data_IF_366960992275
#
_entry.id   IF_366960992275
#
_cell.length_a   1.000
_cell.length_b   1.000
_cell.length_c   1.000
_cell.angle_alpha   90.00
_cell.angle_beta   90.00
_cell.angle_gamma   90.00
#
_symmetry.space_group_name_H-M   'P 1'
#
loop_
_entity.id
_entity.type
_entity.pdbx_description
1 polymer ?
#
# COMPACT_ATOMS: atom_id res chain seq x y z
N UNK A 1 -27.93 -53.26 -16.48
CA UNK A 1 -28.56 -52.52 -14.49
C UNK A 1 -27.59 -53.00 -14.09
N UNK A 2 -26.89 -51.63 -13.45
CA UNK A 2 -25.55 -51.29 -12.93
C UNK A 2 -26.22 -50.78 -11.62
N UNK A 3 -25.35 -51.43 -10.61
CA UNK A 3 -25.56 -51.00 -9.05
C UNK A 3 -24.40 -49.59 -9.36
N UNK A 4 -24.87 -48.55 -8.31
CA UNK A 4 -23.83 -47.47 -7.73
C UNK A 4 -24.45 -46.53 -7.67
N UNK A 5 -25.02 -46.24 -6.45
CA UNK A 5 -24.79 -44.64 -6.44
C UNK A 5 -25.76 -44.30 -4.74
N UNK A 6 -25.37 -44.85 -3.84
CA UNK A 6 -25.83 -44.34 -2.51
C UNK A 6 -24.38 -44.30 -1.88
N UNK A 7 -23.41 -43.31 -2.15
CA UNK A 7 -22.37 -42.69 -0.52
C UNK A 7 -22.03 -41.42 -1.14
N UNK A 8 -21.81 -40.71 0.17
CA UNK A 8 -21.50 -39.34 0.53
C UNK A 8 -22.40 -38.61 0.51
N UNK A 9 -23.25 -38.58 1.77
CA UNK A 9 -23.89 -37.14 2.47
C UNK A 9 -23.94 -37.25 3.67
N UNK A 10 -23.08 -38.34 4.88
CA UNK A 10 -23.03 -37.79 5.89
C UNK A 10 -22.01 -36.89 6.31
N UNK A 11 -22.68 -35.12 6.32
CA UNK A 11 -22.33 -34.24 6.76
C UNK A 11 -21.96 -34.68 8.38
N UNK A 12 -21.14 -34.99 8.93
CA UNK A 12 -20.31 -34.94 10.10
C UNK A 12 -21.11 -33.76 11.08
N UNK A 13 -22.30 -33.93 11.63
CA UNK A 13 -22.37 -33.44 12.76
C UNK A 13 -21.08 -33.52 14.11
N UNK A 14 -21.04 -32.79 14.29
CA UNK A 14 -19.55 -32.30 15.10
C UNK A 14 -19.81 -32.94 16.10
N UNK A 15 -19.26 -34.43 16.24
CA UNK A 15 -18.86 -35.23 17.61
C UNK A 15 -18.19 -34.36 18.54
N UNK A 16 -19.00 -33.28 19.85
CA UNK A 16 -17.81 -32.75 20.04
C UNK A 16 -17.06 -33.84 21.12
N UNK A 17 -16.22 -33.62 20.37
CA UNK A 17 -15.15 -34.98 21.08
C UNK A 17 -14.63 -34.76 22.56
N UNK A 18 -14.87 -35.63 23.63
CA UNK A 18 -14.57 -34.93 25.17
C UNK A 18 -13.39 -34.83 25.18
N UNK A 19 -12.69 -35.18 23.84
CA UNK A 19 -11.32 -34.75 24.24
C UNK A 19 -10.31 -32.70 23.54
N UNK A 20 -11.81 -32.38 23.29
CA UNK A 20 -11.46 -31.04 22.88
C UNK A 20 -12.88 -30.00 22.80
N UNK A 21 -13.17 -29.53 24.28
CA UNK A 21 -13.99 -28.66 24.42
C UNK A 21 -13.58 -27.22 24.10
N UNK A 22 -14.65 -26.71 23.69
CA UNK A 22 -14.95 -25.08 23.15
C UNK A 22 -14.41 -24.55 24.91
N UNK A 23 -13.58 -23.56 24.80
CA UNK A 23 -13.06 -22.59 25.83
C UNK A 23 -13.98 -21.78 25.84
N UNK A 24 -13.97 -21.45 24.84
CA UNK A 24 -14.65 -19.71 24.55
C UNK A 24 -15.45 -19.44 23.10
N UNK A 25 -16.59 -18.72 23.30
CA UNK A 25 -16.86 -18.70 22.50
C UNK A 25 -16.93 -16.70 22.09
N UNK A 26 -17.04 -16.56 20.78
CA UNK A 26 -16.82 -14.92 20.64
C UNK A 26 -17.87 -14.55 19.64
N UNK A 27 -18.32 -13.44 19.93
CA UNK A 27 -19.43 -13.11 18.81
C UNK A 27 -18.99 -12.45 17.97
N UNK A 28 -19.10 -11.77 17.02
CA UNK A 28 -17.93 -11.96 15.42
C UNK A 28 -19.00 -10.34 14.85
N UNK A 29 -18.45 -9.28 14.67
CA UNK A 29 -19.17 -8.23 14.27
C UNK A 29 -18.36 -8.00 13.21
N UNK A 30 -19.52 -7.13 11.77
CA UNK A 30 -18.78 -7.27 10.37
C UNK A 30 -18.99 -5.32 10.56
N UNK A 31 -17.60 -5.03 10.20
CA UNK A 31 -17.86 -3.08 10.16
C UNK A 31 -17.59 -3.29 8.98
N UNK A 32 -18.48 -2.94 7.83
CA UNK A 32 -17.88 -2.33 6.70
C UNK A 32 -17.76 -0.86 6.59
N UNK A 33 -17.36 0.69 7.85
CA UNK A 33 -17.26 1.95 7.71
C UNK A 33 -16.53 1.92 6.94
N UNK A 34 -15.21 1.72 7.25
CA UNK A 34 -13.68 1.68 6.79
C UNK A 34 -13.18 1.07 5.54
N UNK A 35 -14.00 0.30 4.67
CA UNK A 35 -13.71 -0.75 3.38
C UNK A 35 -12.73 0.05 2.47
N UNK A 36 -13.27 1.30 2.07
CA UNK A 36 -12.83 2.06 1.28
C UNK A 36 -11.50 2.77 1.86
N UNK A 37 -11.20 3.24 2.99
CA UNK A 37 -10.38 3.97 3.52
C UNK A 37 -9.12 2.52 4.52
N UNK A 38 -9.54 1.97 4.65
CA UNK A 38 -8.35 0.51 5.24
C UNK A 38 -7.27 0.17 4.58
N UNK A 39 -6.04 0.65 4.36
CA UNK A 39 -4.94 -0.21 3.83
C UNK A 39 -3.99 -1.26 4.99
N UNK A 40 -3.48 -1.91 3.80
CA UNK A 40 -2.47 -2.78 4.83
C UNK A 40 -0.63 -2.61 4.15
N UNK A 41 -0.04 -1.64 4.87
CA UNK A 41 1.16 -1.28 4.24
C UNK A 41 2.52 -2.52 4.59
N UNK A 42 2.78 -2.90 4.10
CA UNK A 42 4.07 -4.10 4.54
C UNK A 42 5.43 -3.44 4.32
N UNK A 43 6.61 -4.12 4.74
CA UNK A 43 7.70 -3.82 4.40
C UNK A 43 8.65 -4.77 4.61
N UNK A 44 8.28 -5.25 3.46
CA UNK A 44 9.54 -6.64 3.13
C UNK A 44 10.79 -6.80 3.73
N UNK A 45 11.95 -5.53 3.22
CA UNK A 45 12.85 -5.70 3.90
C UNK A 45 13.23 -4.97 4.97
N UNK A 46 11.63 -4.57 6.34
CA UNK A 46 12.39 -3.94 7.68
C UNK A 46 12.18 -5.34 8.50
N UNK A 47 12.92 -5.89 9.32
CA UNK A 47 12.75 -7.06 9.96
C UNK A 47 11.80 -6.66 11.15
N UNK A 48 11.58 -7.15 11.60
CA UNK A 48 9.75 -7.26 12.53
C UNK A 48 10.72 -6.50 14.09
N UNK A 49 11.72 -6.65 14.39
CA UNK A 49 12.31 -6.41 15.76
C UNK A 49 13.15 -4.72 15.30
N UNK A 50 12.99 -4.43 14.36
CA UNK A 50 13.37 -3.04 13.84
C UNK A 50 12.38 -1.88 13.06
N UNK A 51 11.31 -1.41 14.18
CA UNK A 51 10.12 -1.17 13.58
C UNK A 51 10.52 0.70 13.07
N UNK A 52 9.29 0.97 12.18
CA UNK A 52 9.62 2.74 11.97
C UNK A 52 8.99 3.19 13.49
N UNK A 53 9.63 4.18 14.13
CA UNK A 53 9.27 4.30 15.78
C UNK A 53 10.10 5.75 15.73
N UNK A 54 9.32 6.52 16.70
CA UNK A 54 10.13 7.83 17.25
C UNK A 54 10.92 7.04 18.36
N UNK A 55 11.06 6.14 18.92
CA UNK A 55 11.97 5.51 19.80
C UNK A 55 13.51 5.24 19.20
N UNK A 56 13.32 4.73 17.16
CA UNK A 56 14.79 4.79 16.55
C UNK A 56 14.41 6.46 15.94
N UNK A 57 13.90 7.38 16.12
CA UNK A 57 14.10 8.58 15.32
C UNK A 57 13.54 8.30 13.57
N UNK A 58 12.93 6.73 13.60
CA UNK A 58 12.86 6.64 11.90
C UNK A 58 11.38 6.93 11.67
N UNK A 59 10.77 7.40 12.69
CA UNK A 59 8.95 7.74 12.50
C UNK A 59 9.13 8.56 10.97
N UNK A 60 8.13 7.96 9.76
CA UNK A 60 7.84 8.63 8.68
C UNK A 60 7.44 10.09 8.73
N UNK A 61 7.73 11.00 8.37
CA UNK A 61 7.43 12.76 8.37
C UNK A 61 6.25 12.97 7.40
N UNK A 62 6.46 11.89 5.71
CA UNK A 62 5.46 12.85 4.81
C UNK A 62 4.94 11.49 4.62
N UNK A 63 3.81 11.25 3.74
CA UNK A 63 3.13 10.35 3.28
C UNK A 63 2.32 11.59 1.58
N UNK A 64 2.26 10.77 1.05
CA UNK A 64 1.53 11.10 0.02
C UNK A 64 0.98 9.60 -1.08
N UNK A 65 -0.55 9.89 -1.43
CA UNK A 65 -0.77 9.00 -2.38
C UNK A 65 -1.57 9.55 -3.94
N UNK A 66 -1.36 8.60 -4.83
CA UNK A 66 -2.42 8.24 -5.87
C UNK A 66 -3.22 7.71 -6.09
N UNK A 67 -4.82 8.19 -5.55
CA UNK A 67 -6.20 7.41 -5.26
C UNK A 67 -6.59 6.85 -6.61
N UNK A 68 -6.44 6.97 -7.56
CA UNK A 68 -6.73 6.22 -9.18
C UNK A 68 -5.16 5.51 -9.21
N UNK A 69 -4.17 5.32 -9.30
CA UNK A 69 -3.29 4.28 -9.93
C UNK A 69 -2.81 3.56 -8.88
N UNK A 70 -3.12 4.62 -7.65
CA UNK A 70 -2.82 3.37 -6.42
C UNK A 70 -1.13 3.45 -5.65
N UNK A 71 -0.45 4.43 -6.24
CA UNK A 71 0.86 4.85 -5.92
C UNK A 71 1.08 5.31 -4.49
N UNK A 72 1.72 4.83 -3.84
CA UNK A 72 2.13 5.39 -2.31
C UNK A 72 3.43 5.79 -2.21
N UNK A 73 3.22 6.93 -1.45
CA UNK A 73 5.00 7.07 -1.08
C UNK A 73 5.00 7.82 0.28
N UNK A 74 6.22 6.97 1.02
CA UNK A 74 6.51 7.17 2.47
C UNK A 74 7.94 7.69 2.87
N UNK A 75 7.73 9.25 3.48
CA UNK A 75 9.36 9.29 3.77
C UNK A 75 9.60 9.17 4.85
N UNK A 76 10.73 8.53 5.22
CA UNK A 76 11.59 7.97 6.62
C UNK A 76 12.84 8.75 6.87
N UNK A 77 12.64 9.66 8.02
CA UNK A 77 14.66 10.19 7.90
C UNK A 77 15.35 8.23 8.63
N UNK A 78 16.64 9.01 7.71
CA UNK A 78 18.14 8.57 7.99
C UNK A 78 18.37 8.64 9.14
N UNK A 79 18.56 7.70 10.29
CA UNK A 79 19.10 8.34 11.60
C UNK A 79 20.77 8.66 11.24
N UNK A 80 20.85 9.73 11.67
CA UNK A 80 22.61 10.17 11.02
C UNK A 80 23.34 10.10 12.33
N UNK A 81 22.80 9.15 13.75
CA UNK A 81 23.88 9.13 14.51
C UNK A 81 25.46 8.35 14.29
N UNK A 82 25.19 6.90 13.85
CA UNK A 82 25.95 5.94 13.63
C UNK A 82 25.39 5.79 12.01
N UNK A 83 26.79 5.30 11.35
CA UNK A 83 26.86 4.78 10.45
C UNK A 83 26.76 5.57 9.06
N UNK A 84 26.40 7.28 8.98
CA UNK A 84 25.80 8.10 8.38
C UNK A 84 27.30 8.78 7.33
N UNK A 85 26.92 8.88 6.05
CA UNK A 85 28.23 9.50 5.77
C UNK A 85 28.05 10.82 4.81
N UNK A 86 27.90 11.70 5.56
CA UNK A 86 27.54 13.28 4.85
C UNK A 86 28.03 13.62 3.75
N UNK A 87 29.08 13.75 3.21
CA UNK A 87 29.85 13.93 1.83
C UNK A 87 29.07 13.33 0.69
N UNK A 88 28.89 11.14 1.11
CA UNK A 88 27.48 10.74 0.05
C UNK A 88 26.74 11.14 -0.26
N UNK A 89 25.92 11.86 1.06
CA UNK A 89 24.64 12.24 1.35
C UNK A 89 24.39 13.71 0.70
N UNK A 90 25.35 14.49 0.74
CA UNK A 90 25.46 15.28 0.23
C UNK A 90 25.71 15.06 -1.59
N UNK A 91 26.47 14.33 -2.04
CA UNK A 91 26.80 13.96 -3.49
C UNK A 91 25.04 13.40 -4.18
N UNK A 92 24.68 12.72 -3.54
CA UNK A 92 23.24 12.35 -4.03
C UNK A 92 22.39 13.16 -3.84
N UNK A 93 22.16 14.02 -2.75
CA UNK A 93 20.99 14.82 -2.61
C UNK A 93 20.67 15.80 -4.17
N UNK A 94 19.39 16.09 -4.23
CA UNK A 94 18.98 17.13 -5.48
C UNK A 94 19.10 18.54 -4.86
N UNK A 95 19.36 18.52 -3.47
CA UNK A 95 19.43 19.99 -2.69
C UNK A 95 20.81 20.90 -2.68
N UNK A 96 20.70 21.54 -1.95
CA UNK A 96 22.43 21.89 -1.10
C UNK A 96 22.65 21.21 0.55
N UNK A 97 21.07 20.52 0.79
CA UNK A 97 21.73 20.16 1.98
C UNK A 97 21.61 18.17 1.64
N UNK A 98 22.10 17.86 3.01
CA UNK A 98 22.58 16.16 2.61
C UNK A 98 20.96 15.40 2.46
N UNK A 99 21.07 14.71 2.21
CA UNK A 99 20.09 13.52 2.03
C UNK A 99 19.79 12.72 3.53
N UNK A 100 19.11 13.65 4.02
CA UNK A 100 18.21 13.15 5.22
C UNK A 100 16.98 12.01 5.47
N UNK A 101 16.40 12.30 4.34
CA UNK A 101 15.14 10.76 4.13
C UNK A 101 15.55 10.16 3.62
N UNK A 102 14.71 8.89 3.52
CA UNK A 102 14.98 7.59 2.64
C UNK A 102 13.37 7.72 1.91
N UNK A 103 13.02 7.78 0.80
CA UNK A 103 11.76 7.65 0.30
C UNK A 103 11.46 6.12 -0.10
N UNK A 104 10.21 5.82 0.90
CA UNK A 104 9.81 3.92 0.40
C UNK A 104 8.39 4.53 -0.46
N UNK A 105 8.59 3.96 -1.65
CA UNK A 105 7.75 3.91 -2.57
C UNK A 105 7.22 2.07 -2.71
N UNK A 106 5.47 2.06 -3.50
CA UNK A 106 4.80 0.92 -3.49
C UNK A 106 3.54 1.64 -4.12
N UNK A 107 3.00 0.34 -4.74
CA UNK A 107 1.92 0.45 -5.62
C UNK A 107 0.40 -0.59 -4.85
N UNK A 108 -0.53 -0.03 -4.60
CA UNK A 108 -2.05 -0.45 -3.84
C UNK A 108 -2.43 -1.88 -5.15
N UNK A 109 -2.20 -3.07 -4.33
CA UNK A 109 -2.48 -4.38 -4.74
C UNK A 109 -3.73 -4.57 -4.37
N UNK A 110 -4.46 -4.75 -5.58
CA UNK A 110 -6.17 -5.31 -5.18
C UNK A 110 -5.58 -6.81 -4.67
N UNK A 111 -6.38 -7.22 -3.35
CA UNK A 111 -5.98 -8.77 -2.95
C UNK A 111 -6.77 -9.54 -3.71
N UNK A 112 -6.48 -10.79 -4.09
CA UNK A 112 -6.87 -11.92 -5.04
C UNK A 112 -8.42 -12.54 -3.92
N UNK A 113 -7.92 -11.97 -2.46
CA UNK A 113 -9.00 -12.88 -1.51
C UNK A 113 -9.48 -11.49 -0.99
N UNK A 114 -10.63 -12.05 -0.30
CA UNK A 114 -11.19 -10.69 0.66
C UNK A 114 -10.43 -10.97 2.02
N UNK A 115 -9.18 -10.08 2.19
CA UNK A 115 -8.22 -9.82 3.15
C UNK A 115 -8.94 -8.47 4.34
N UNK A 116 -8.76 -9.37 5.60
CA UNK A 116 -9.82 -8.14 6.29
C UNK A 116 -8.83 -8.16 7.72
N UNK A 117 -9.25 -7.26 8.59
CA UNK A 117 -8.13 -7.08 9.79
C UNK A 117 -9.50 -7.26 10.89
N UNK A 118 -8.64 -8.30 11.43
CA UNK A 118 -9.85 -8.48 12.75
C UNK A 118 -9.10 -7.83 14.20
N UNK A 119 -10.07 -6.92 14.87
CA UNK A 119 -10.00 -6.12 16.18
C UNK A 119 -10.84 -7.68 17.54
N UNK A 120 -9.92 -7.72 18.17
CA UNK A 120 -10.48 -8.57 19.39
C UNK A 120 -10.60 -7.40 20.42
N UNK A 121 -11.74 -7.12 21.41
CA UNK A 121 -11.99 -6.38 22.60
C UNK A 121 -12.68 -6.45 23.26
N UNK A 122 -12.71 -6.17 24.73
CA UNK A 122 -14.27 -6.89 25.32
C UNK A 122 -14.50 -8.25 25.12
N UNK A 123 -13.87 -9.03 24.58
CA UNK A 123 -14.63 -10.87 24.45
C UNK A 123 -15.30 -10.59 23.19
N UNK A 124 -14.80 -9.52 22.26
CA UNK A 124 -15.88 -9.73 21.06
C UNK A 124 -14.92 -9.62 19.86
N UNK A 125 -14.82 -10.15 18.77
CA UNK A 125 -14.32 -10.18 17.74
C UNK A 125 -15.29 -9.53 16.73
N UNK A 126 -14.43 -7.84 15.93
CA UNK A 126 -14.54 -7.05 15.24
C UNK A 126 -13.44 -7.36 13.43
N UNK A 127 -14.42 -7.80 12.53
CA UNK A 127 -13.70 -7.71 11.20
C UNK A 127 -14.02 -6.80 10.50
N UNK A 128 -12.74 -5.97 10.36
CA UNK A 128 -12.94 -4.84 8.74
C UNK A 128 -12.47 -4.98 7.51
N UNK A 129 -13.39 -5.22 6.01
CA UNK A 129 -12.67 -5.69 5.08
C UNK A 129 -11.61 -4.67 4.73
N UNK A 130 -10.46 -5.11 4.38
CA UNK A 130 -9.48 -3.88 3.71
C UNK A 130 -9.97 -3.70 2.22
N UNK A 131 -9.37 -2.48 1.68
CA UNK A 131 -9.36 -2.23 0.48
C UNK A 131 -8.05 -2.26 -0.36
N UNK A 132 -7.04 -2.52 0.29
CA UNK A 132 -6.24 -3.38 -0.57
C UNK A 132 -4.93 -3.43 0.28
N UNK A 133 -3.80 -3.66 -0.03
CA UNK A 133 -2.34 -3.46 0.19
C UNK A 133 -1.21 -2.76 -0.47
N UNK A 134 -0.46 -2.55 0.03
CA UNK A 134 1.04 -1.72 -0.46
C UNK A 134 2.30 -2.51 0.11
N UNK A 135 3.37 -2.37 -0.84
CA UNK A 135 4.34 -3.50 -0.44
C UNK A 135 5.15 -1.73 -0.23
N UNK A 136 6.02 -1.69 0.50
CA UNK A 136 6.62 -0.57 0.29
C UNK A 136 7.94 -1.07 0.61
N UNK A 137 8.90 -0.11 -0.64
CA UNK A 137 10.23 -0.21 -0.56
C UNK A 137 11.16 0.64 -1.01
N UNK A 138 12.20 0.65 -0.34
CA UNK A 138 13.25 1.86 -0.49
C UNK A 138 13.91 2.24 -2.01
N UNK A 139 13.40 3.85 -2.39
CA UNK A 139 13.49 4.10 -3.45
C UNK A 139 15.21 4.84 -3.68
N UNK A 140 15.27 4.42 -5.01
CA UNK A 140 16.79 5.17 -5.06
C UNK A 140 16.18 6.07 -6.27
N UNK A 141 15.26 6.69 -6.32
CA UNK A 141 15.14 7.73 -7.25
C UNK A 141 16.52 8.73 -7.21
N UNK A 142 16.92 9.28 -6.20
CA UNK A 142 17.92 10.18 -5.61
C UNK A 142 19.07 10.14 -6.72
N UNK A 143 19.26 8.68 -7.11
CA UNK A 143 20.91 8.24 -8.24
C UNK A 143 20.82 7.99 -9.45
N UNK A 144 19.26 8.24 -9.49
CA UNK A 144 19.20 8.25 -10.98
C UNK A 144 18.95 9.93 -11.48
N UNK A 145 18.52 10.85 -10.30
CA UNK A 145 18.50 12.38 -10.77
C UNK A 145 20.27 12.82 -10.89
N UNK A 146 20.86 12.01 -9.29
CA UNK A 146 22.25 12.59 -9.80
C UNK A 146 22.81 12.09 -10.72
N UNK A 147 22.35 10.90 -11.50
CA UNK A 147 23.12 10.65 -12.85
C UNK A 147 22.59 11.63 -14.06
N UNK A 148 21.56 11.78 -14.24
CA UNK A 148 20.61 12.70 -15.34
C UNK A 148 21.59 14.27 -14.70
N UNK A 149 21.76 14.58 -13.52
CA UNK A 149 22.59 15.96 -13.29
C UNK A 149 24.05 15.72 -13.89
N UNK A 150 24.80 14.64 -13.49
CA UNK A 150 25.81 14.19 -14.01
C UNK A 150 26.20 14.63 -15.76
N UNK A 151 25.07 13.99 -16.63
CA UNK A 151 24.80 13.68 -18.08
C UNK A 151 24.84 15.14 -18.18
N UNK A 152 23.76 15.66 -17.88
CA UNK A 152 23.44 17.29 -18.19
C UNK A 152 24.64 18.64 -18.32
N UNK A 153 25.44 18.31 -16.91
CA UNK A 153 26.43 18.91 -17.00
C UNK A 153 28.07 18.92 -17.60
N UNK A 154 27.77 17.47 -18.32
CA UNK A 154 29.04 17.15 -19.48
C UNK A 154 28.61 17.29 -20.63
N UNK A 155 27.54 17.50 -20.85
CA UNK A 155 26.76 17.64 -22.43
C UNK A 155 26.79 19.41 -22.81
N UNK A 156 26.63 19.88 -21.32
CA UNK A 156 26.80 21.56 -21.56
C UNK A 156 28.00 22.15 -22.05
N UNK A 157 29.00 21.04 -21.32
CA UNK A 157 30.68 21.99 -21.59
C UNK A 157 31.12 21.36 -23.43
N UNK A 158 30.54 20.68 -24.26
CA UNK A 158 30.71 20.00 -25.58
C UNK A 158 30.19 20.83 -26.75
N UNK A 159 28.82 21.87 -26.24
CA UNK A 159 28.44 22.30 -27.11
C UNK A 159 29.46 23.99 -27.60
N UNK A 160 29.85 23.53 -28.79
CA UNK A 160 30.27 25.06 -28.74
C UNK A 160 29.26 26.03 -29.43
N UNK A 161 29.09 27.69 -29.43
CA UNK A 161 28.22 28.68 -29.39
C UNK A 161 27.76 28.42 -31.11
N UNK A 162 27.24 28.12 -31.79
CA UNK A 162 26.53 28.30 -32.89
C UNK A 162 25.01 28.24 -33.08
N UNK A 163 23.79 28.66 -32.40
CA UNK A 163 22.60 29.01 -32.53
C UNK A 163 21.81 29.26 -31.89
N UNK A 164 21.18 30.62 -31.40
CA UNK A 164 20.24 31.20 -30.80
C UNK A 164 18.94 30.30 -31.00
N UNK A 165 18.43 29.52 -30.12
CA UNK A 165 16.76 29.86 -30.00
C UNK A 165 16.25 28.57 -29.31
N UNK A 166 15.92 29.72 -28.18
CA UNK A 166 14.38 29.22 -26.84
C UNK A 166 14.83 28.38 -26.51
N UNK A 167 15.24 28.15 -25.23
CA UNK A 167 14.59 27.30 -23.77
C UNK A 167 13.19 27.59 -23.11
N UNK A 168 13.10 26.58 -23.76
CA UNK A 168 11.59 25.96 -22.78
C UNK A 168 12.23 24.51 -22.61
N UNK A 169 11.25 23.99 -21.24
CA UNK A 169 11.72 22.26 -20.78
C UNK A 169 11.26 21.60 -21.46
N UNK A 170 12.57 20.80 -21.69
CA UNK A 170 12.48 19.76 -23.05
C UNK A 170 11.42 18.60 -22.05
N UNK A 171 10.39 18.70 -22.17
CA UNK A 171 9.56 17.17 -22.18
C UNK A 171 9.89 16.56 -23.70
N UNK A 172 10.77 15.75 -23.80
CA UNK A 172 11.16 15.40 -25.23
C UNK A 172 10.14 14.01 -24.56
N UNK A 173 9.04 14.22 -26.01
CA UNK A 173 8.07 13.45 -26.40
C UNK A 173 8.95 13.09 -27.93
N UNK A 174 9.25 12.03 -27.41
CA UNK A 174 9.74 11.52 -28.99
C UNK A 174 8.26 10.19 -29.18
N UNK A 175 7.70 9.84 -29.20
CA UNK A 175 6.71 9.39 -29.78
C UNK A 175 6.48 9.52 -31.04
N UNK A 176 7.51 8.27 -31.78
CA UNK A 176 7.67 8.10 -33.41
C UNK A 176 6.37 7.44 -33.21
N UNK A 177 5.35 7.86 -34.25
CA UNK A 177 4.10 7.16 -34.40
C UNK A 177 4.32 6.78 -35.80
N UNK A 178 4.62 4.95 -35.67
CA UNK A 178 4.35 4.14 -36.66
C UNK A 178 3.05 3.77 -36.43
N UNK A 179 2.27 4.20 -37.25
CA UNK A 179 0.86 3.32 -37.54
C UNK A 179 1.04 1.80 -38.01
N UNK A 180 0.70 0.91 -36.86
CA UNK A 180 -0.50 -0.24 -36.88
C UNK A 180 -1.35 -0.24 -36.19
N UNK A 181 -2.31 -0.53 -36.91
CA UNK A 181 -3.95 -0.39 -36.80
C UNK A 181 -4.30 -1.62 -36.10
N UNK A 182 -3.38 -2.28 -35.27
CA UNK A 182 -3.71 -3.55 -33.95
C UNK A 182 -2.64 -2.82 -33.09
N UNK A 183 -2.77 -1.92 -31.88
CA UNK A 183 -1.67 -1.83 -30.77
C UNK A 183 -2.40 -3.14 -29.93
N UNK A 184 -1.19 -3.69 -29.56
CA UNK A 184 -1.40 -4.56 -28.19
C UNK A 184 -2.09 -4.06 -27.21
N UNK A 185 -3.43 -4.36 -26.54
CA UNK A 185 -3.43 -3.75 -25.45
C UNK A 185 -3.05 -3.47 -24.30
N UNK A 186 -1.85 -4.07 -24.11
CA UNK A 186 -1.00 -3.79 -23.28
C UNK A 186 0.24 -2.90 -23.47
N UNK A 187 0.60 -2.10 -23.89
CA UNK A 187 1.60 -1.15 -23.69
C UNK A 187 1.73 -0.29 -22.50
N UNK A 188 2.66 -0.75 -21.86
CA UNK A 188 2.56 -0.20 -19.95
C UNK A 188 3.04 1.21 -20.41
N UNK A 189 3.47 1.90 -21.31
CA UNK A 189 2.99 3.04 -22.09
C UNK A 189 1.81 4.31 -20.89
N UNK A 190 0.42 3.14 -21.58
CA UNK A 190 -0.47 4.11 -20.68
C UNK A 190 -0.40 3.95 -19.44
N UNK A 191 0.16 3.00 -18.65
CA UNK A 191 -0.23 2.82 -16.98
C UNK A 191 1.36 3.87 -16.78
N UNK A 192 2.66 4.46 -17.29
CA UNK A 192 2.95 5.15 -16.90
C UNK A 192 2.50 6.97 -17.34
N UNK A 193 1.87 7.19 -18.60
CA UNK A 193 1.40 7.86 -18.52
C UNK A 193 0.33 8.59 -17.85
N UNK A 194 -0.61 8.05 -17.29
CA UNK A 194 -1.54 8.11 -16.12
C UNK A 194 -0.57 7.91 -14.99
N UNK A 195 -0.47 7.67 -14.49
CA UNK A 195 0.73 7.56 -13.11
C UNK A 195 1.34 9.25 -13.48
N UNK A 196 1.96 9.63 -14.41
CA UNK A 196 2.53 11.12 -14.71
C UNK A 196 1.40 11.80 -14.14
N UNK A 197 0.43 11.53 -15.34
CA UNK A 197 -0.39 12.91 -15.09
C UNK A 197 -1.61 12.93 -13.57
N UNK A 198 -1.68 12.45 -12.86
CA UNK A 198 -2.33 11.99 -11.28
C UNK A 198 -1.13 12.89 -10.79
N UNK A 199 -2.11 13.59 -10.05
CA UNK A 199 -0.96 14.64 -9.25
C UNK A 199 -1.08 13.99 -7.63
N UNK A 200 -0.13 13.81 -6.75
CA UNK A 200 -0.13 13.46 -5.51
C UNK A 200 -0.55 14.11 -4.66
N UNK A 201 -1.27 13.38 -3.61
CA UNK A 201 -2.09 13.89 -2.45
C UNK A 201 -1.60 13.75 -1.57
N UNK A 202 -1.21 15.01 -0.61
CA UNK A 202 -0.68 14.75 0.65
C UNK A 202 -1.36 13.91 1.71
N UNK A 203 -0.80 12.85 2.90
CA UNK A 203 -1.65 12.29 3.66
C UNK A 203 -0.83 12.44 5.09
N UNK A 204 -1.79 13.21 5.54
CA UNK A 204 -1.25 13.67 7.28
C UNK A 204 -0.73 11.94 7.84
N UNK A 205 0.08 12.35 8.33
CA UNK A 205 0.81 11.32 9.50
C UNK A 205 0.36 11.69 10.79
N UNK A 206 -0.21 11.03 12.08
CA UNK A 206 -0.82 10.88 13.20
C UNK A 206 -0.36 10.02 14.14
N UNK A 207 0.56 10.41 15.05
CA UNK A 207 0.73 9.01 15.84
C UNK A 207 -0.06 9.47 17.14
N UNK A 208 0.23 7.85 18.02
CA UNK A 208 -0.48 7.86 19.43
C UNK A 208 -1.87 8.31 19.26
N UNK A 209 -2.40 9.29 20.63
CA UNK A 209 -3.66 9.18 20.84
C UNK A 209 -4.81 9.43 19.87
N UNK A 210 -3.80 10.35 18.67
CA UNK A 210 -5.14 10.87 17.29
C UNK A 210 -5.29 9.20 16.86
N UNK A 211 -4.55 7.97 16.67
CA UNK A 211 -4.28 7.09 15.68
C UNK A 211 -5.13 6.08 16.73
N UNK A 212 -5.44 6.31 18.27
CA UNK A 212 -6.30 5.24 18.65
C UNK A 212 -7.69 5.36 18.54
N UNK A 213 -7.75 7.22 18.66
CA UNK A 213 -9.31 7.54 18.41
C UNK A 213 -9.72 7.17 16.56
N UNK A 214 -8.80 6.90 15.84
CA UNK A 214 -9.25 6.15 14.29
C UNK A 214 -9.57 4.42 14.92
N UNK A 215 -9.00 4.31 15.34
CA UNK A 215 -8.60 2.89 15.66
C UNK A 215 -9.94 1.99 16.87
N UNK A 216 -10.52 3.08 17.38
CA UNK A 216 -12.22 3.18 17.58
C UNK A 216 -13.27 2.76 16.81
N UNK A 217 -13.28 3.74 15.91
CA UNK A 217 -13.96 3.80 13.83
C UNK A 217 -13.61 2.11 13.67
N UNK A 218 -12.93 1.48 14.30
CA UNK A 218 -12.95 0.19 13.71
C UNK A 218 -13.26 -0.80 14.13
N UNK A 219 -14.32 -0.54 15.36
CA UNK A 219 -15.32 -1.58 16.50
C UNK A 219 -16.78 -1.23 16.04
N UNK A 220 -17.66 -1.99 15.92
CA UNK A 220 -18.73 -1.93 15.31
C UNK A 220 -19.51 -1.35 16.18
N UNK A 221 -20.55 0.01 15.66
CA UNK A 221 -21.13 1.01 17.10
C UNK A 221 -21.99 0.14 17.78
N UNK A 222 -22.35 0.14 19.01
CA UNK A 222 -22.95 -0.29 19.72
C UNK A 222 -25.06 -0.52 19.40
N UNK A 223 -25.19 0.71 18.71
CA UNK A 223 -26.28 0.42 17.87
C UNK A 223 -26.58 -0.70 16.71
N UNK A 224 -25.55 -0.59 16.11
CA UNK A 224 -25.13 -2.19 15.06
C UNK A 224 -24.88 -3.05 15.68
N UNK A 225 -24.81 -3.33 16.74
CA UNK A 225 -25.02 -4.63 17.64
C UNK A 225 -25.83 -5.22 17.86
N UNK A 226 -26.50 -6.24 17.02
CA UNK A 226 -27.59 -6.73 16.25
C UNK A 226 -28.64 -6.37 17.25
N UNK A 227 -29.45 -5.48 16.25
CA UNK A 227 -31.27 -6.02 16.39
C UNK A 227 -31.22 -7.18 16.02
N UNK A 228 -31.67 -8.38 16.75
CA UNK A 228 -31.80 -9.73 16.74
C UNK A 228 -31.67 -10.22 15.68
N UNK A 229 -30.91 -10.95 15.16
CA UNK A 229 -30.26 -11.69 13.84
C UNK A 229 -30.95 -13.18 14.53
N UNK A 230 -32.75 -12.95 13.90
CA UNK A 230 -33.45 -14.00 14.01
C UNK A 230 -32.78 -14.97 13.02
N UNK A 231 -32.14 -15.87 12.62
CA UNK A 231 -31.92 -17.17 11.39
C UNK A 231 -33.51 -16.78 10.75
N UNK A 232 -33.29 -15.70 9.57
CA UNK A 232 -34.60 -16.28 8.52
C UNK A 232 -34.05 -17.36 7.78
N UNK A 233 -34.89 -18.84 8.45
CA UNK A 233 -35.27 -19.99 7.89
C UNK A 233 -35.19 -19.65 6.30
N UNK A 234 -34.55 -19.38 5.70
CA UNK A 234 -34.60 -18.74 3.98
C UNK A 234 -33.25 -19.96 3.60
N UNK A 235 -34.04 -20.91 3.00
CA UNK A 235 -33.36 -21.83 2.32
C UNK A 235 -32.54 -20.83 1.18
N UNK A 236 -31.07 -20.82 1.11
CA UNK A 236 -30.34 -21.05 0.28
C UNK A 236 -30.34 -21.36 -0.88
N UNK A 237 -31.38 -22.11 -2.04
CA UNK A 237 -30.85 -22.63 -2.88
C UNK A 237 -29.89 -22.33 -3.99
N UNK A 238 -28.83 -22.90 -4.08
CA UNK A 238 -27.73 -22.26 -5.14
C UNK A 238 -27.85 -23.88 -6.13
N UNK A 239 -28.46 -23.77 -7.06
CA UNK A 239 -28.68 -24.81 -8.21
C UNK A 239 -28.91 -26.55 -7.84
#
# INVERSE_FOLDING_TARGET
MSQQDEHMNERSESSESPNDPVVRTLPVYYSPALRNHLLLNQYPLRPKNREYSSRTGETPVNARIKPKTGWMEMEVPIPTANYFDEEKAKKYSSEQQPLRTQVLAGRLQQPQTNLMVGLIRNGQLHIVPLRGLTQLRPSMRHVDDHTQRVKASTTSTTSQPNASSSRGPIRAIQVTAKQNSEAPKLSTTHIIRATEEEEWQPVDIRENEEALSVAKQLECPLEHQPNECTPADVEYSFL
#
